data_IF_132562025114
#
_entry.id   IF_132562025114
#
_cell.length_a   1.000
_cell.length_b   1.000
_cell.length_c   1.000
_cell.angle_alpha   90.00
_cell.angle_beta   90.00
_cell.angle_gamma   90.00
#
_symmetry.space_group_name_H-M   'P 1'
#
loop_
_entity.id
_entity.type
_entity.pdbx_description
1 polymer ?
#
# COMPACT_ATOMS: atom_id res chain seq x y z
N UNK A 1 -51.76 24.59 1.46
CA UNK A 1 -50.02 25.16 1.73
C UNK A 1 -49.69 24.27 3.23
N UNK A 2 -50.68 23.77 3.98
CA UNK A 2 -49.77 22.55 5.20
C UNK A 2 -49.20 21.16 4.33
N UNK A 3 -50.40 20.42 3.19
CA UNK A 3 -49.51 19.78 2.54
C UNK A 3 -47.98 19.69 1.88
N UNK A 4 -47.84 20.99 1.39
CA UNK A 4 -46.52 21.19 0.41
C UNK A 4 -45.27 21.16 1.31
N UNK A 5 -45.75 22.17 2.57
CA UNK A 5 -44.75 22.15 3.95
C UNK A 5 -44.10 20.90 4.44
N UNK A 6 -45.06 20.10 4.53
CA UNK A 6 -45.15 18.69 4.67
C UNK A 6 -44.04 17.98 3.84
N UNK A 7 -44.64 17.95 2.39
CA UNK A 7 -43.58 17.07 1.69
C UNK A 7 -42.34 17.77 1.16
N UNK A 8 -41.90 18.87 1.68
CA UNK A 8 -40.73 19.63 1.33
C UNK A 8 -39.70 19.29 2.83
N UNK A 9 -40.37 19.11 4.08
CA UNK A 9 -39.54 18.65 5.57
C UNK A 9 -39.34 17.17 5.10
N UNK A 10 -39.87 16.33 4.29
CA UNK A 10 -40.16 14.71 4.41
C UNK A 10 -38.63 14.31 3.09
N UNK A 11 -38.82 15.20 2.54
CA UNK A 11 -37.78 15.61 0.99
C UNK A 11 -36.18 16.02 1.78
N UNK A 12 -36.54 16.44 2.57
CA UNK A 12 -34.82 17.18 3.30
C UNK A 12 -34.16 16.74 4.12
N UNK A 13 -35.23 15.66 5.06
CA UNK A 13 -34.81 14.41 5.67
C UNK A 13 -34.36 13.15 5.08
N UNK A 14 -34.97 12.77 3.81
CA UNK A 14 -34.79 11.57 2.83
C UNK A 14 -33.14 12.30 2.58
N UNK A 15 -32.86 13.28 1.83
CA UNK A 15 -31.72 14.13 1.34
C UNK A 15 -30.33 13.94 2.43
N UNK A 16 -31.03 14.18 3.61
CA UNK A 16 -29.79 14.42 4.78
C UNK A 16 -29.80 12.70 5.34
N UNK A 17 -30.50 12.11 5.39
CA UNK A 17 -30.27 10.38 5.00
C UNK A 17 -29.33 9.95 4.67
N UNK A 18 -29.62 9.89 3.11
CA UNK A 18 -28.39 9.71 1.97
C UNK A 18 -27.36 10.14 1.86
N UNK A 19 -26.87 11.79 2.31
CA UNK A 19 -25.97 12.01 2.73
C UNK A 19 -24.96 11.27 3.68
N UNK A 20 -25.41 10.63 4.71
CA UNK A 20 -25.18 10.30 5.87
C UNK A 20 -24.90 9.38 6.09
N UNK A 21 -25.49 8.30 5.04
CA UNK A 21 -25.09 7.05 5.01
C UNK A 21 -23.59 6.90 3.91
N UNK A 22 -23.53 7.94 2.99
CA UNK A 22 -22.58 8.04 1.87
C UNK A 22 -21.41 8.40 2.60
N UNK A 23 -21.32 9.48 4.06
CA UNK A 23 -20.58 9.78 4.49
C UNK A 23 -19.84 8.46 5.27
N UNK A 24 -20.86 7.59 5.71
CA UNK A 24 -20.33 6.60 6.75
C UNK A 24 -19.42 5.35 5.75
N UNK A 25 -20.62 4.90 4.26
CA UNK A 25 -19.86 4.23 3.30
C UNK A 25 -18.67 4.46 3.03
N UNK A 26 -18.36 5.68 2.69
CA UNK A 26 -16.68 6.30 2.32
C UNK A 26 -16.08 6.34 3.88
N UNK A 27 -16.23 6.24 4.48
CA UNK A 27 -15.43 6.38 6.01
C UNK A 27 -14.95 4.91 6.51
N UNK A 28 -15.54 3.74 5.82
CA UNK A 28 -15.95 2.40 5.83
C UNK A 28 -14.61 1.90 5.22
N UNK A 29 -15.02 2.59 3.95
CA UNK A 29 -14.11 1.70 2.59
C UNK A 29 -12.88 2.58 2.99
N UNK A 30 -12.46 3.84 3.03
CA UNK A 30 -11.38 4.23 3.70
C UNK A 30 -10.42 3.75 5.16
N UNK A 31 -11.26 3.59 6.14
CA UNK A 31 -11.15 2.44 7.02
C UNK A 31 -10.40 1.17 6.63
N UNK A 32 -11.43 0.39 6.22
CA UNK A 32 -10.76 -1.28 5.85
C UNK A 32 -9.59 -1.07 4.93
N UNK A 33 -9.52 0.29 3.63
CA UNK A 33 -8.20 0.13 2.96
C UNK A 33 -7.19 0.32 3.52
N UNK A 34 -7.19 1.54 4.27
CA UNK A 34 -6.09 1.85 5.19
C UNK A 34 -5.60 0.79 6.05
N UNK A 35 -6.44 0.10 7.11
CA UNK A 35 -5.82 -1.16 7.90
C UNK A 35 -5.33 -2.33 7.21
N UNK A 36 -5.88 -2.49 6.01
CA UNK A 36 -5.29 -3.55 4.72
C UNK A 36 -4.39 -2.90 4.48
N UNK A 37 -4.25 -2.42 4.17
CA UNK A 37 -2.28 -1.52 3.56
C UNK A 37 -1.49 -1.38 4.47
N UNK A 38 -1.75 -1.41 6.05
CA UNK A 38 -0.93 -1.30 7.12
C UNK A 38 -0.63 -2.47 7.06
N UNK A 39 -1.85 -3.83 7.31
CA UNK A 39 -1.28 -5.27 7.99
C UNK A 39 -0.39 -5.76 6.76
N UNK A 40 -0.41 -5.31 5.49
CA UNK A 40 0.45 -5.90 4.64
C UNK A 40 1.71 -5.00 4.49
N UNK A 41 1.99 -3.71 4.61
CA UNK A 41 3.22 -2.96 4.43
C UNK A 41 3.97 -3.27 5.82
N UNK A 42 3.22 -3.10 6.83
CA UNK A 42 3.62 -3.65 8.24
C UNK A 42 4.64 -4.85 7.95
N UNK A 43 4.95 -6.00 6.94
CA UNK A 43 5.52 -7.03 7.16
C UNK A 43 6.01 -7.16 5.95
N UNK A 44 6.56 -6.01 5.62
CA UNK A 44 8.12 -6.44 4.32
C UNK A 44 9.24 -6.78 4.31
N UNK A 45 9.85 -7.45 3.75
CA UNK A 45 11.02 -8.31 4.00
C UNK A 45 12.08 -7.52 3.12
N UNK A 46 13.20 -7.50 3.96
CA UNK A 46 14.13 -6.77 4.24
C UNK A 46 15.37 -7.64 2.65
N UNK A 47 14.72 -8.54 2.33
CA UNK A 47 15.75 -9.67 1.50
C UNK A 47 16.35 -8.68 0.41
N UNK A 48 17.40 -9.07 -0.48
CA UNK A 48 17.96 -8.48 -1.24
C UNK A 48 17.79 -9.35 -2.61
N UNK A 49 17.85 -8.49 -3.38
CA UNK A 49 17.84 -9.56 -4.95
C UNK A 49 18.94 -10.36 -5.02
N UNK A 50 18.67 -11.75 -5.64
CA UNK A 50 19.84 -12.71 -6.60
C UNK A 50 20.22 -12.29 -7.52
N UNK A 51 22.10 -12.26 -7.54
CA UNK A 51 22.58 -12.32 -8.81
C UNK A 51 22.64 -10.25 -9.36
N UNK A 52 22.48 -9.32 -8.17
CA UNK A 52 23.24 -8.24 -8.18
C UNK A 52 24.34 -8.43 -8.76
N UNK A 53 24.64 -8.00 -10.29
CA UNK A 53 26.18 -7.75 -10.75
C UNK A 53 26.23 -6.25 -10.87
N UNK A 54 25.58 -5.12 -10.64
CA UNK A 54 25.74 -3.89 -11.33
C UNK A 54 26.10 -3.19 -9.47
N UNK A 55 26.38 -2.17 -9.31
CA UNK A 55 26.67 -1.07 -8.53
C UNK A 55 25.33 -0.15 -8.49
N UNK A 56 24.65 -0.26 -9.73
CA UNK A 56 23.89 0.96 -10.13
C UNK A 56 22.23 0.10 -9.50
N UNK A 57 22.17 -1.49 -9.79
CA UNK A 57 21.16 -1.50 -9.43
C UNK A 57 20.75 -1.64 -7.76
N UNK A 58 19.50 -1.85 -7.42
CA UNK A 58 18.48 -1.60 -6.19
C UNK A 58 19.14 -2.93 -5.68
N UNK A 59 19.70 -2.82 -4.68
CA UNK A 59 20.13 -4.07 -4.08
C UNK A 59 18.68 -4.90 -3.16
N UNK A 60 17.23 -4.08 -2.84
CA UNK A 60 16.41 -4.36 -2.70
C UNK A 60 15.25 -5.03 -3.62
N UNK A 61 14.92 -6.00 -2.82
CA UNK A 61 13.47 -6.68 -3.96
C UNK A 61 12.17 -5.17 -3.70
N UNK A 62 12.30 -4.10 -3.94
CA UNK A 62 11.53 -3.05 -4.25
C UNK A 62 11.46 -2.22 -5.59
N UNK A 63 10.09 -1.67 -5.86
CA UNK A 63 10.35 -0.68 -6.88
C UNK A 63 9.51 0.17 -6.26
N UNK A 64 9.90 1.43 -6.08
CA UNK A 64 9.08 2.53 -5.49
C UNK A 64 8.94 3.71 -6.00
N UNK A 65 7.89 3.61 -6.84
CA UNK A 65 8.01 5.05 -8.12
C UNK A 65 6.39 5.73 -7.66
N UNK A 66 6.34 6.89 -8.22
CA UNK A 66 5.17 7.63 -8.13
C UNK A 66 3.53 7.27 -8.41
N UNK A 67 3.93 5.88 -8.90
CA UNK A 67 2.53 5.55 -9.25
C UNK A 67 2.26 3.69 -9.29
N UNK A 68 3.57 3.51 -8.81
CA UNK A 68 3.62 2.05 -8.36
C UNK A 68 4.39 1.93 -6.94
N UNK A 69 4.26 0.49 -6.42
CA UNK A 69 4.72 0.33 -5.29
C UNK A 69 4.42 -0.98 -4.80
N UNK A 70 6.18 -2.09 -5.78
CA UNK A 70 6.50 -3.30 -6.05
C UNK A 70 7.31 -3.90 -4.67
N UNK A 71 6.46 -4.94 -3.87
CA UNK A 71 8.05 -5.02 -2.69
C UNK A 71 7.63 -6.71 -2.38
N UNK A 72 8.10 -6.65 -1.46
CA UNK A 72 8.18 -8.85 -0.64
C UNK A 72 7.98 -8.52 0.27
N UNK A 73 7.26 -9.19 0.82
CA UNK A 73 6.17 -9.44 2.45
C UNK A 73 5.94 -10.95 2.70
N UNK A 74 5.09 -11.01 3.49
CA UNK A 74 4.30 -12.04 4.04
C UNK A 74 2.59 -11.39 4.04
N UNK A 75 1.82 -12.28 3.21
CA UNK A 75 0.43 -11.85 3.54
C UNK A 75 -0.33 -12.64 4.81
N UNK A 76 -0.66 -11.65 5.61
CA UNK A 76 -1.17 -12.00 6.86
C UNK A 76 -2.16 -13.62 6.64
N UNK A 77 -1.92 -14.27 7.94
CA UNK A 77 -2.46 -15.83 7.63
C UNK A 77 -4.38 -15.67 7.46
N UNK A 78 -5.53 -14.56 8.02
CA UNK A 78 -6.86 -14.39 7.30
C UNK A 78 -6.98 -14.26 6.27
N UNK A 79 -5.92 -14.01 4.90
CA UNK A 79 -5.94 -13.70 3.95
C UNK A 79 -5.62 -15.35 2.59
N UNK A 80 -5.05 -16.40 3.68
CA UNK A 80 -5.30 -17.55 2.70
C UNK A 80 -3.73 -17.79 2.38
N UNK A 81 -3.05 -16.44 1.80
CA UNK A 81 -1.76 -17.25 1.27
C UNK A 81 -0.66 -16.95 2.25
N UNK A 82 0.12 -18.32 1.99
CA UNK A 82 1.02 -18.84 2.89
C UNK A 82 2.81 -18.00 2.30
N UNK A 83 3.74 -18.29 3.01
CA UNK A 83 4.83 -17.82 2.71
C UNK A 83 4.77 -16.34 2.10
N UNK A 84 6.50 -15.84 1.49
CA UNK A 84 6.96 -14.57 1.12
C UNK A 84 6.18 -14.45 -0.23
N UNK A 85 5.65 -13.21 -0.47
CA UNK A 85 4.76 -12.77 -1.79
C UNK A 85 5.40 -11.68 -2.32
N UNK A 86 5.60 -11.72 -3.34
CA UNK A 86 5.46 -10.20 -4.29
C UNK A 86 4.41 -9.70 -4.02
N UNK A 87 4.44 -8.29 -3.88
CA UNK A 87 3.26 -7.45 -4.15
C UNK A 87 3.51 -6.30 -4.86
N UNK A 88 2.33 -6.00 -5.41
CA UNK A 88 2.02 -4.29 -6.76
C UNK A 88 1.14 -4.01 -6.08
N UNK A 89 1.20 -2.70 -5.37
CA UNK A 89 0.33 -1.22 -5.14
C UNK A 89 0.28 -0.43 -6.74
N UNK A 90 -0.66 -0.50 -7.62
CA UNK A 90 -0.94 0.27 -8.82
C UNK A 90 -2.36 0.48 -8.98
N UNK A 91 -2.69 1.71 -9.63
CA UNK A 91 -3.68 1.49 -10.66
C UNK A 91 -4.07 0.23 -11.60
N UNK A 92 -4.92 -0.37 -11.78
CA UNK A 92 -5.70 -0.65 -13.24
C UNK A 92 -6.51 -0.46 -13.46
N UNK A 93 -6.34 -0.06 -15.31
CA UNK A 93 -7.72 0.23 -16.03
C UNK A 93 -8.35 -0.72 -16.15
N UNK A 94 -9.60 -0.28 -16.44
CA UNK A 94 -10.73 -1.49 -16.38
C UNK A 94 -11.84 -0.63 -17.45
N UNK A 95 -11.71 -0.51 -18.55
CA UNK A 95 -12.42 0.39 -19.88
C UNK A 95 -12.28 1.86 -19.20
N UNK A 96 -13.31 2.72 -18.90
CA UNK A 96 -13.25 4.17 -18.58
C UNK A 96 -12.68 4.50 -17.12
N UNK A 97 -12.25 3.96 -16.30
CA UNK A 97 -12.24 3.71 -14.79
C UNK A 97 -10.81 3.24 -14.74
N UNK A 98 -10.31 3.53 -13.81
CA UNK A 98 -9.17 3.25 -13.00
C UNK A 98 -9.49 2.60 -11.47
N UNK A 99 -9.06 1.72 -10.91
CA UNK A 99 -9.36 1.32 -9.63
C UNK A 99 -7.72 0.91 -8.85
N UNK A 100 -7.60 1.23 -7.79
CA UNK A 100 -6.12 1.00 -6.79
C UNK A 100 -6.98 -0.49 -6.77
N UNK A 101 -5.36 -1.43 -7.05
CA UNK A 101 -5.42 -2.65 -6.61
C UNK A 101 -4.37 -3.03 -6.36
N UNK A 102 -4.30 -4.01 -4.96
CA UNK A 102 -3.42 -5.01 -4.92
C UNK A 102 -3.18 -6.11 -5.98
N UNK A 103 -2.05 -6.91 -6.38
CA UNK A 103 -1.43 -7.42 -7.09
C UNK A 103 -0.70 -8.61 -6.25
N UNK A 104 -0.77 -9.77 -6.14
CA UNK A 104 0.35 -10.71 -5.15
C UNK A 104 0.36 -12.22 -6.34
N UNK A 105 1.77 -12.67 -5.92
CA UNK A 105 1.87 -13.67 -6.39
C UNK A 105 2.99 -14.50 -6.01
N UNK A 106 3.33 -15.59 -5.71
CA UNK A 106 4.44 -16.13 -4.70
C UNK A 106 6.01 -15.94 -4.82
N UNK A 107 6.52 -15.92 -4.14
CA UNK A 107 7.84 -15.45 -3.69
C UNK A 107 8.67 -16.76 -4.53
N UNK A 108 9.00 -17.12 -5.53
CA UNK A 108 9.69 -18.58 -5.66
C UNK A 108 11.11 -18.46 -5.89
N UNK A 109 11.54 -16.99 -6.46
CA UNK A 109 13.29 -16.74 -6.47
C UNK A 109 13.24 -15.20 -5.99
N UNK A 110 14.13 -14.81 -5.77
CA UNK A 110 14.53 -13.59 -5.27
C UNK A 110 14.51 -12.36 -6.39
N UNK A 111 14.36 -12.36 -7.37
CA UNK A 111 13.99 -11.67 -8.24
C UNK A 111 12.78 -10.84 -8.49
N UNK A 112 12.83 -9.61 -9.12
CA UNK A 112 11.68 -8.85 -9.49
C UNK A 112 10.80 -9.25 -10.57
N UNK A 113 9.43 -9.54 -10.32
CA UNK A 113 8.54 -10.25 -11.24
C UNK A 113 9.05 -8.99 -12.62
N UNK A 114 9.22 -9.70 -14.21
CA UNK A 114 9.16 -9.08 -15.18
C UNK A 114 7.74 -8.92 -15.70
N UNK A 115 6.55 -9.30 -15.20
CA UNK A 115 5.42 -9.40 -15.45
C UNK A 115 4.26 -9.95 -14.58
N UNK A 116 2.99 -9.54 -14.07
CA UNK A 116 2.42 -10.04 -13.38
C UNK A 116 1.27 -10.63 -13.73
N UNK A 117 1.70 -11.74 -14.53
CA UNK A 117 0.48 -12.66 -15.49
C UNK A 117 0.06 -13.55 -14.47
N UNK A 118 -1.20 -13.97 -14.07
CA UNK A 118 -1.24 -15.23 -13.24
C UNK A 118 -1.60 -14.87 -11.70
N UNK A 119 -0.92 -13.45 -11.19
CA UNK A 119 -1.06 -12.81 -10.04
C UNK A 119 -2.44 -13.13 -9.84
N UNK A 120 -2.53 -13.04 -8.61
CA UNK A 120 -4.03 -12.66 -7.70
C UNK A 120 -4.24 -11.28 -7.36
N UNK A 121 -5.59 -11.10 -7.98
CA UNK A 121 -5.91 -9.32 -8.41
C UNK A 121 -7.02 -9.04 -6.88
N UNK A 122 -6.77 -8.33 -5.93
CA UNK A 122 -7.66 -7.37 -4.95
C UNK A 122 -7.78 -6.00 -5.53
N UNK A 123 -8.96 -5.82 -5.37
CA UNK A 123 -10.05 -4.21 -5.84
C UNK A 123 -9.64 -3.58 -4.48
N UNK A 124 -9.11 -2.81 -4.28
CA UNK A 124 -9.08 -2.30 -3.08
C UNK A 124 -9.66 -0.50 -3.02
N UNK A 125 -9.77 0.60 -4.20
CA UNK A 125 -10.70 1.33 -4.76
C UNK A 125 -10.96 1.10 -5.75
N UNK A 126 -12.57 1.80 -6.17
CA UNK A 126 -12.74 1.67 -7.47
C UNK A 126 -12.99 3.31 -7.74
N UNK A 127 -13.55 3.78 -9.37
CA UNK A 127 -13.24 4.59 -9.80
C UNK A 127 -12.14 6.02 -9.48
N UNK A 128 -11.03 5.37 -9.22
CA UNK A 128 -9.73 5.90 -9.14
C UNK A 128 -9.82 7.10 -10.22
N UNK A 129 -9.21 7.92 -9.94
CA UNK A 129 -9.06 9.43 -10.81
C UNK A 129 -7.37 9.72 -10.96
N UNK A 130 -6.83 9.76 -9.61
CA UNK A 130 -5.53 10.01 -9.59
C UNK A 130 -5.33 9.01 -8.12
N UNK A 131 -3.68 8.73 -8.06
CA UNK A 131 -3.11 7.63 -7.33
C UNK A 131 -1.58 8.70 -7.09
N UNK A 132 -0.99 8.88 -6.10
CA UNK A 132 0.41 9.58 -5.97
C UNK A 132 0.94 8.86 -4.57
N UNK A 133 1.85 8.28 -4.63
CA UNK A 133 2.84 8.09 -3.99
C UNK A 133 4.02 8.87 -3.59
N UNK A 134 4.33 8.71 -2.07
CA UNK A 134 5.74 9.06 -1.79
C UNK A 134 5.99 8.33 -0.33
N UNK A 135 7.89 8.65 -0.45
CA UNK A 135 8.44 7.65 0.22
C UNK A 135 9.44 8.48 1.09
N UNK A 136 9.42 8.15 2.32
CA UNK A 136 10.30 8.66 3.66
C UNK A 136 10.83 7.87 4.10
N UNK A 137 12.56 8.25 4.86
CA UNK A 137 13.00 7.71 5.70
C UNK A 137 12.74 8.38 7.01
N UNK A 138 12.09 7.92 8.05
CA UNK A 138 12.18 8.75 9.35
C UNK A 138 13.09 9.08 9.88
N UNK A 139 14.00 8.25 10.05
CA UNK A 139 15.14 7.33 10.59
C UNK A 139 16.32 8.78 10.01
N UNK A 140 15.93 9.51 9.27
CA UNK A 140 16.81 10.88 9.21
C UNK A 140 16.82 12.02 9.56
N UNK A 141 17.90 12.63 9.82
CA UNK A 141 18.21 14.04 10.11
C UNK A 141 16.94 15.23 9.47
N UNK A 142 16.73 15.01 8.71
CA UNK A 142 15.93 15.40 7.69
C UNK A 142 14.90 14.72 6.88
N UNK A 143 13.87 14.05 7.30
CA UNK A 143 13.00 13.33 6.48
C UNK A 143 12.24 14.21 5.26
N UNK A 144 12.57 13.90 4.25
CA UNK A 144 11.70 14.19 3.28
C UNK A 144 10.97 13.25 2.28
N UNK A 145 9.79 13.79 1.79
CA UNK A 145 9.27 12.81 1.16
C UNK A 145 9.47 12.92 -0.48
N UNK A 146 9.66 11.94 -1.17
CA UNK A 146 10.26 11.69 -2.47
C UNK A 146 9.04 10.67 -3.23
N UNK A 147 9.12 11.17 -4.34
CA UNK A 147 8.33 10.33 -5.28
C UNK A 147 8.71 9.20 -5.90
N UNK A 148 10.20 8.79 -6.13
CA UNK A 148 10.67 7.39 -6.09
C UNK A 148 11.57 7.55 -5.02
N UNK A 149 12.12 6.35 -4.74
CA UNK A 149 12.91 5.55 -3.76
C UNK A 149 14.07 5.15 -4.45
N UNK A 150 15.28 5.78 -4.95
CA UNK A 150 16.53 5.48 -4.90
C UNK A 150 17.34 5.35 -3.90
N UNK A 151 17.28 5.26 -3.05
CA UNK A 151 18.19 4.62 -2.10
C UNK A 151 18.73 3.19 -1.86
N UNK A 152 19.84 2.76 -2.47
CA UNK A 152 20.64 1.31 -2.33
C UNK A 152 20.82 0.62 -0.82
N UNK A 153 20.81 1.78 0.07
CA UNK A 153 21.69 1.25 1.55
C UNK A 153 19.83 1.38 2.38
N UNK A 154 18.75 1.26 2.40
CA UNK A 154 18.25 0.93 2.99
C UNK A 154 16.57 1.40 2.01
N UNK A 155 15.72 0.85 3.18
CA UNK A 155 14.03 0.66 2.36
C UNK A 155 13.72 1.85 2.99
N UNK A 156 12.42 2.33 2.81
CA UNK A 156 11.70 3.66 3.25
C UNK A 156 10.97 2.71 4.29
N UNK A 157 10.58 4.16 5.35
CA UNK A 157 10.26 3.59 6.58
C UNK A 157 8.43 3.72 6.89
N UNK A 158 8.27 4.62 5.84
CA UNK A 158 7.04 5.10 5.53
C UNK A 158 6.71 5.42 3.55
N UNK A 159 5.09 4.95 3.74
CA UNK A 159 4.90 5.53 2.33
C UNK A 159 3.55 6.18 2.47
N UNK A 160 3.40 7.53 1.57
CA UNK A 160 2.27 8.17 1.74
C UNK A 160 1.27 7.91 0.52
N UNK A 161 0.17 7.79 0.76
CA UNK A 161 -0.81 7.25 -0.30
C UNK A 161 -1.69 8.42 -0.26
N UNK A 162 -1.68 9.08 -1.53
CA UNK A 162 -2.84 10.21 -1.87
C UNK A 162 -4.06 9.97 -2.87
N UNK A 163 -4.91 9.48 -2.78
CA UNK A 163 -5.95 8.72 -3.74
C UNK A 163 -6.86 10.12 -3.88
N UNK A 164 -7.42 10.11 -4.99
CA UNK A 164 -8.58 10.92 -5.38
C UNK A 164 -9.86 9.64 -6.28
N UNK A 165 -11.10 9.84 -5.97
CA UNK A 165 -11.82 8.90 -6.83
C UNK A 165 -13.53 10.12 -7.27
N UNK A 166 -13.89 9.57 -8.16
CA UNK A 166 -14.82 10.41 -9.28
C UNK A 166 -15.96 10.53 -8.01
N UNK A 167 -16.76 9.87 -7.09
CA UNK A 167 -17.88 9.59 -6.81
C UNK A 167 -17.01 10.78 -5.51
N UNK A 168 -15.84 10.57 -4.46
CA UNK A 168 -15.31 11.09 -3.14
C UNK A 168 -14.86 12.06 -3.39
N UNK A 169 -14.06 12.80 -4.59
CA UNK A 169 -13.10 13.48 -4.77
C UNK A 169 -11.78 12.70 -3.97
N UNK A 170 -10.92 13.89 -3.14
CA UNK A 170 -9.75 13.33 -2.57
C UNK A 170 -10.15 12.75 -1.14
N UNK A 171 -9.18 11.52 -1.00
CA UNK A 171 -9.00 10.97 -0.30
C UNK A 171 -8.33 11.97 1.37
N UNK A 172 -8.44 11.67 2.23
CA UNK A 172 -7.25 12.04 3.62
C UNK A 172 -6.28 10.95 2.89
N UNK A 173 -4.87 12.00 2.88
CA UNK A 173 -3.27 11.23 2.71
C UNK A 173 -3.68 10.26 3.68
N UNK A 174 -3.30 8.98 3.20
CA UNK A 174 -2.80 7.84 4.26
C UNK A 174 -1.08 7.62 4.43
N UNK A 175 -0.79 7.86 5.47
CA UNK A 175 0.76 7.50 5.60
C UNK A 175 0.63 6.26 6.61
N UNK A 176 1.21 5.35 5.60
CA UNK A 176 1.53 3.77 6.18
C UNK A 176 3.29 3.38 6.32
N UNK A 177 3.48 2.82 8.06
CA UNK A 177 4.53 2.68 8.04
C UNK A 177 5.02 1.08 7.16
N UNK A 178 6.49 1.11 6.36
CA UNK A 178 7.17 -0.01 5.77
C UNK A 178 7.73 -0.67 7.25
N UNK A 179 6.97 -1.88 7.50
CA UNK A 179 8.19 -2.17 8.50
C UNK A 179 8.55 -3.39 8.41
N UNK A 180 10.02 -3.89 8.16
CA UNK A 180 11.26 -4.76 7.82
C UNK A 180 11.02 -6.11 8.96
N UNK A 181 10.32 -7.34 8.38
CA UNK A 181 10.12 -8.63 9.57
C UNK A 181 11.33 -8.84 10.06
N UNK A 182 11.65 -9.11 11.50
CA UNK A 182 12.69 -9.36 11.98
C UNK A 182 13.58 -10.80 11.55
N UNK A 183 14.49 -10.68 11.19
CA UNK A 183 15.11 -11.80 10.33
C UNK A 183 15.22 -12.25 8.53
N UNK A 184 14.19 -10.90 8.21
CA UNK A 184 14.31 -10.75 6.66
C UNK A 184 15.66 -9.68 6.61
N UNK A 185 16.41 -8.96 7.30
CA UNK A 185 17.30 -8.14 6.82
C UNK A 185 18.94 -9.15 6.73
N UNK A 186 19.60 -9.05 6.04
CA UNK A 186 20.72 -10.36 5.92
C UNK A 186 22.13 -9.55 6.91
N UNK A 187 21.86 -8.28 6.92
CA UNK A 187 22.61 -7.19 7.90
C UNK A 187 22.56 -7.87 9.45
N UNK A 188 21.33 -7.72 9.50
CA UNK A 188 20.31 -8.33 11.17
C UNK A 188 21.16 -9.71 11.53
N UNK A 189 21.27 -10.55 10.89
CA UNK A 189 21.91 -11.98 11.29
C UNK A 189 23.25 -11.98 11.62
N UNK A 190 23.86 -10.69 11.07
CA UNK A 190 25.83 -10.70 12.09
C UNK A 190 25.66 -10.00 13.36
N UNK A 191 24.39 -9.45 14.05
CA UNK A 191 24.25 -9.19 15.38
C UNK A 191 24.27 -9.57 16.43
N UNK A 192 23.72 -10.79 15.78
CA UNK A 192 23.91 -11.90 17.15
C UNK A 192 25.01 -12.70 17.67
N UNK A 193 25.61 -11.94 18.36
CA UNK A 193 27.04 -12.22 19.47
C UNK A 193 26.47 -12.97 20.26
N UNK A 194 26.25 -14.47 20.09
CA UNK A 194 26.60 -15.55 21.61
C UNK A 194 27.52 -14.95 21.89
N UNK A 195 26.87 -14.39 23.22
CA UNK A 195 27.50 -14.48 24.37
C UNK A 195 27.76 -15.25 25.28
N UNK A 196 28.76 -16.36 24.90
CA UNK A 196 28.72 -17.63 25.97
C UNK A 196 29.75 -16.57 27.06
N UNK A 197 29.33 -16.44 28.12
CA UNK A 197 30.61 -16.43 29.05
C UNK A 197 30.42 -17.98 30.36
N UNK A 198 31.65 -18.15 30.23
CA UNK A 198 32.10 -19.24 30.93
C UNK A 198 32.18 -18.11 32.94
#
# INVERSE_FOLDING_TARGET
>A
LLVLAMGSALRSTAQTEERVDQRLARNDELRVTSSFLQSVLGRISGQRAAGITSVDENPFLLRADAKELVWVGVMPARYGAAGRQFFRLSLANTGNSASLVLQFMPMDEPVLPSGWEGATTEVLVRDVMDLALQYQDAGQDKPEWQSVWESKERLPTHVLISLATRSNGAWPPMVVAMRPLIGSDPFAAGMATFGGSR
#
